data_IF_802227831422
#
_entry.id   IF_802227831422
#
_cell.length_a   1.000
_cell.length_b   1.000
_cell.length_c   1.000
_cell.angle_alpha   90.00
_cell.angle_beta   90.00
_cell.angle_gamma   90.00
#
_symmetry.space_group_name_H-M   'P 1'
#
loop_
_entity.id
_entity.type
_entity.pdbx_description
1 polymer ?
#
# COMPACT_ATOMS: atom_id res chain seq x y z
N UNK A 1 10.68 12.91 -12.04
CA UNK A 1 8.75 12.74 -11.55
C UNK A 1 7.34 13.73 -11.99
N UNK A 2 6.83 12.63 -12.52
CA UNK A 2 5.62 12.76 -13.42
C UNK A 2 4.29 12.58 -13.02
N UNK A 3 3.29 12.98 -12.62
CA UNK A 3 2.01 13.05 -11.84
C UNK A 3 0.69 13.01 -13.08
N UNK A 4 -0.07 12.18 -13.05
CA UNK A 4 -1.43 12.10 -13.92
C UNK A 4 -2.69 12.34 -13.10
N UNK A 5 -3.21 13.59 -12.81
CA UNK A 5 -4.69 13.27 -12.16
C UNK A 5 -5.22 12.37 -12.96
N UNK A 6 -6.60 11.91 -12.22
CA UNK A 6 -7.36 10.87 -12.95
C UNK A 6 -8.88 11.24 -12.43
N UNK A 7 -9.71 11.65 -13.09
CA UNK A 7 -11.13 12.01 -12.80
C UNK A 7 -11.77 10.35 -12.75
N UNK A 8 -12.56 9.36 -12.41
CA UNK A 8 -13.55 9.19 -12.54
C UNK A 8 -15.38 9.47 -12.25
N UNK A 9 -16.41 9.00 -12.77
CA UNK A 9 -17.61 9.74 -12.11
C UNK A 9 -17.62 9.52 -10.32
N UNK A 10 -16.90 8.85 -9.58
CA UNK A 10 -17.02 8.53 -8.44
C UNK A 10 -16.23 9.32 -7.64
N UNK A 11 -15.15 8.95 -8.23
CA UNK A 11 -13.61 9.46 -7.40
C UNK A 11 -12.77 10.23 -8.48
N UNK A 12 -11.84 11.12 -7.43
CA UNK A 12 -10.57 11.88 -8.17
C UNK A 12 -9.38 11.64 -6.91
N UNK A 13 -8.17 11.00 -8.08
CA UNK A 13 -6.99 10.62 -7.40
C UNK A 13 -5.62 11.19 -8.51
N UNK A 14 -4.30 11.25 -7.75
CA UNK A 14 -3.12 11.42 -8.39
C UNK A 14 -2.79 9.94 -8.20
N UNK A 15 -1.86 9.48 -9.76
CA UNK A 15 -0.71 8.71 -9.91
C UNK A 15 0.32 9.59 -10.04
N UNK A 16 1.33 9.38 -9.06
CA UNK A 16 2.88 9.70 -8.68
C UNK A 16 3.64 8.79 -9.23
N UNK A 17 4.37 9.04 -10.28
CA UNK A 17 5.92 8.43 -11.01
C UNK A 17 7.07 9.18 -10.65
N UNK A 18 7.24 7.98 -9.25
CA UNK A 18 8.54 8.34 -8.72
C UNK A 18 9.64 6.94 -8.87
N UNK A 19 11.03 7.90 -8.65
CA UNK A 19 12.05 6.48 -8.86
C UNK A 19 12.43 5.81 -7.34
N UNK A 20 11.78 5.96 -6.47
CA UNK A 20 12.03 5.16 -5.17
C UNK A 20 10.62 5.92 -3.90
N UNK A 21 10.48 5.04 -2.93
CA UNK A 21 9.31 5.40 -2.17
C UNK A 21 9.47 6.40 -1.67
N UNK A 22 10.70 7.37 -1.24
CA UNK A 22 10.89 8.40 -0.16
C UNK A 22 9.89 9.51 -0.81
N UNK A 23 9.08 9.50 -1.80
CA UNK A 23 8.97 10.50 -1.91
C UNK A 23 7.34 10.40 -1.16
N UNK A 24 6.25 8.96 -0.96
CA UNK A 24 5.43 8.28 -0.99
C UNK A 24 5.02 9.13 0.46
N UNK A 25 5.66 9.36 1.34
CA UNK A 25 5.17 10.02 2.87
C UNK A 25 4.59 11.32 2.54
N UNK A 26 5.02 11.99 2.01
CA UNK A 26 4.84 13.88 1.16
C UNK A 26 3.63 13.69 0.51
N UNK A 27 3.36 12.75 -0.54
CA UNK A 27 1.93 12.52 -1.29
C UNK A 27 0.80 11.39 -0.49
N UNK A 28 0.82 11.21 1.01
CA UNK A 28 0.04 10.23 1.94
C UNK A 28 -0.21 11.61 2.65
N UNK A 29 1.03 12.87 3.26
CA UNK A 29 0.31 13.66 3.59
C UNK A 29 -0.60 14.37 2.67
N UNK A 30 -0.40 14.90 1.56
CA UNK A 30 -0.98 15.60 0.58
C UNK A 30 -3.12 15.08 0.70
N UNK A 31 -3.05 14.44 0.96
CA UNK A 31 -4.61 13.37 1.34
C UNK A 31 -5.26 13.74 2.34
N UNK A 32 -5.01 15.06 3.43
CA UNK A 32 -4.66 15.96 4.58
C UNK A 32 -5.98 14.65 5.40
N UNK A 33 -5.63 13.58 5.89
CA UNK A 33 -6.22 12.16 6.25
C UNK A 33 -5.33 12.11 7.88
N UNK A 34 -6.24 11.91 8.48
CA UNK A 34 -5.45 11.08 9.60
C UNK A 34 -5.80 9.45 9.42
N UNK A 35 -4.88 9.19 9.81
CA UNK A 35 -4.15 7.24 9.38
C UNK A 35 -3.98 7.07 10.98
N UNK A 36 -4.65 6.09 11.30
CA UNK A 36 -3.89 5.32 12.80
C UNK A 36 -3.00 3.75 12.45
N UNK A 37 -3.47 3.34 11.70
CA UNK A 37 -2.44 2.14 10.76
C UNK A 37 -2.63 1.80 9.38
N UNK A 38 -1.44 1.74 8.75
CA UNK A 38 -1.18 1.48 7.23
C UNK A 38 -0.99 -0.56 7.59
N UNK A 39 -1.60 -1.43 6.18
CA UNK A 39 -1.52 -2.69 6.33
C UNK A 39 -0.60 -2.46 4.46
N UNK A 40 0.21 -2.91 4.44
CA UNK A 40 0.74 -3.72 3.53
C UNK A 40 0.25 -5.20 3.13
N UNK A 41 -0.18 -4.89 1.80
CA UNK A 41 -0.47 -6.42 1.22
C UNK A 41 0.10 -6.83 0.18
N UNK A 42 1.06 -7.98 0.31
CA UNK A 42 2.30 -8.41 -1.16
C UNK A 42 2.07 -9.90 -0.96
N UNK A 43 2.36 -10.14 -2.74
CA UNK A 43 2.79 -11.51 -2.73
C UNK A 43 3.54 -11.79 -1.71
N UNK A 44 4.17 -13.04 -1.85
CA UNK A 44 5.13 -13.90 -1.25
C UNK A 44 6.76 -13.51 -2.11
N UNK A 45 6.14 -13.23 -3.54
CA UNK A 45 7.69 -12.88 -4.42
C UNK A 45 7.82 -11.76 -3.77
N UNK A 46 7.47 -10.60 -4.30
CA UNK A 46 7.53 -9.23 -4.17
C UNK A 46 7.59 -8.29 -3.17
N UNK A 47 6.93 -9.16 -1.44
CA UNK A 47 7.14 -8.60 -0.23
C UNK A 47 8.39 -8.86 0.07
N UNK A 48 9.95 -9.97 0.26
CA UNK A 48 11.27 -9.85 -0.11
C UNK A 48 11.75 -8.78 -0.66
N UNK A 49 11.31 -8.03 -1.21
CA UNK A 49 11.53 -7.59 -2.06
C UNK A 49 11.72 -5.57 -1.53
N UNK A 50 10.34 -5.53 -1.40
CA UNK A 50 9.99 -4.14 -0.84
C UNK A 50 9.47 -3.90 0.42
N UNK A 51 9.32 -4.83 1.09
CA UNK A 51 8.37 -4.64 2.14
C UNK A 51 9.05 -3.63 3.39
N UNK A 52 10.22 -4.03 3.30
CA UNK A 52 11.23 -3.60 4.32
C UNK A 52 11.29 -2.14 4.18
N UNK A 53 11.50 -1.87 2.89
CA UNK A 53 11.95 -0.48 2.43
C UNK A 53 10.35 0.64 2.89
N UNK A 54 9.71 -0.28 2.16
CA UNK A 54 8.38 0.52 1.74
C UNK A 54 7.59 0.46 3.74
N UNK A 55 8.15 -0.20 4.51
CA UNK A 55 7.35 -0.30 6.16
C UNK A 55 8.41 0.84 6.79
N UNK A 56 9.54 1.31 6.42
CA UNK A 56 10.56 1.94 6.99
C UNK A 56 10.00 3.31 6.57
N UNK A 57 9.08 3.74 5.42
CA UNK A 57 9.17 4.96 5.13
C UNK A 57 7.91 5.45 5.38
N UNK A 58 7.09 4.18 5.75
CA UNK A 58 5.74 4.61 6.55
C UNK A 58 5.56 4.38 7.47
N UNK A 59 6.54 4.29 8.43
CA UNK A 59 6.70 4.34 9.73
C UNK A 59 7.07 5.74 10.64
N UNK A 60 7.44 6.24 9.82
CA UNK A 60 7.64 7.97 9.84
C UNK A 60 6.77 8.67 10.25
N UNK A 61 5.56 8.15 9.21
CA UNK A 61 4.37 8.82 9.71
C UNK A 61 3.76 8.72 11.28
N UNK A 62 4.37 7.57 12.23
CA UNK A 62 4.16 7.69 13.15
C UNK A 62 2.63 7.06 13.60
N UNK A 63 2.58 5.89 12.82
CA UNK A 63 1.00 5.10 12.30
C UNK A 63 1.87 3.46 12.84
N UNK A 64 1.11 2.56 12.91
CA UNK A 64 1.42 1.49 13.00
C UNK A 64 1.43 0.52 11.44
N UNK A 65 2.56 0.13 11.43
CA UNK A 65 2.26 -0.64 10.03
C UNK A 65 2.49 -1.93 9.77
N UNK A 66 1.43 -2.42 9.37
CA UNK A 66 1.27 -4.25 9.39
C UNK A 66 1.84 -4.42 8.28
N UNK A 67 2.05 -5.78 8.15
CA UNK A 67 2.31 -6.23 6.52
C UNK A 67 1.47 -7.90 6.81
N UNK A 68 0.99 -8.12 5.33
CA UNK A 68 0.78 -9.83 5.43
C UNK A 68 0.66 -10.03 3.78
N UNK A 69 1.74 -10.99 3.87
CA UNK A 69 1.58 -11.80 2.66
C UNK A 69 1.15 -12.92 2.03
N UNK A 70 0.74 -12.77 0.82
CA UNK A 70 0.08 -14.28 0.40
C UNK A 70 0.71 -15.18 -0.86
N UNK A 71 0.52 -16.32 -0.78
CA UNK A 71 1.48 -17.29 -2.08
C UNK A 71 0.60 -16.31 -3.17
N UNK A 72 1.83 -15.67 -4.24
CA UNK A 72 1.88 -15.03 -5.69
C UNK A 72 1.32 -15.93 -6.37
N UNK A 73 0.60 -15.48 -7.70
CA UNK A 73 0.39 -16.12 -9.06
C UNK A 73 -1.34 -16.10 -8.76
N UNK A 74 -2.12 -16.11 -10.26
CA UNK A 74 -3.55 -15.61 -10.53
C UNK A 74 -3.91 -16.62 -10.11
N UNK A 75 -3.80 -18.19 -9.61
CA UNK A 75 -5.01 -18.57 -8.80
C UNK A 75 -4.91 -18.48 -7.45
N UNK A 76 -4.29 -17.74 -7.00
CA UNK A 76 -4.74 -17.01 -5.58
C UNK A 76 -5.60 -15.69 -5.43
N UNK A 77 -5.88 -15.05 -6.89
CA UNK A 77 -6.71 -14.29 -6.47
C UNK A 77 -7.95 -14.24 -6.47
N UNK A 78 -8.56 -15.20 -5.10
CA UNK A 78 -10.01 -15.30 -5.34
C UNK A 78 -10.24 -15.31 -3.72
N UNK A 79 -11.39 -15.65 -3.40
CA UNK A 79 -12.00 -15.52 -2.16
C UNK A 79 -11.76 -16.07 -1.09
N UNK A 80 -11.08 -16.91 -0.75
CA UNK A 80 -10.04 -17.53 -0.06
C UNK A 80 -9.12 -16.58 0.59
N UNK A 81 -8.14 -15.71 -0.16
CA UNK A 81 -7.09 -15.13 0.24
C UNK A 81 -7.83 -13.80 0.80
N UNK A 82 -8.14 -13.46 -0.06
CA UNK A 82 -9.61 -12.44 0.64
C UNK A 82 -9.74 -12.30 1.85
N UNK A 83 -10.15 -13.53 2.49
CA UNK A 83 -10.77 -13.78 3.43
C UNK A 83 -9.72 -13.96 4.91
N UNK A 84 -8.35 -14.77 4.31
CA UNK A 84 -7.21 -14.55 5.17
C UNK A 84 -6.88 -12.97 5.03
N UNK A 85 -7.10 -12.29 4.53
CA UNK A 85 -6.50 -10.43 4.21
C UNK A 85 -7.47 -9.92 5.49
N UNK A 86 -8.91 -10.20 5.52
CA UNK A 86 -9.82 -9.80 6.46
C UNK A 86 -9.84 -10.54 7.82
N UNK A 87 -9.39 -11.37 8.00
CA UNK A 87 -9.14 -12.03 9.02
C UNK A 87 -7.82 -11.67 9.93
N UNK A 88 -6.57 -11.34 9.09
CA UNK A 88 -5.51 -10.21 9.56
C UNK A 88 -5.99 -8.41 10.07
N UNK A 89 -7.10 -8.01 9.47
CA UNK A 89 -7.54 -6.73 9.49
C UNK A 89 -8.47 -6.25 10.53
N UNK A 90 -8.90 -7.85 11.23
CA UNK A 90 -9.64 -7.33 12.47
C UNK A 90 -8.73 -7.70 13.92
#
# INVERSE_FOLDING_TARGET
MSLIPVETPQKKYNIHFEASFKPLLGHILELDKGYSKIAIISDDQVAPLYTSELKNVLESLNVEVLSFDFAHGEKNKNYKTINLIYDFLI
#
